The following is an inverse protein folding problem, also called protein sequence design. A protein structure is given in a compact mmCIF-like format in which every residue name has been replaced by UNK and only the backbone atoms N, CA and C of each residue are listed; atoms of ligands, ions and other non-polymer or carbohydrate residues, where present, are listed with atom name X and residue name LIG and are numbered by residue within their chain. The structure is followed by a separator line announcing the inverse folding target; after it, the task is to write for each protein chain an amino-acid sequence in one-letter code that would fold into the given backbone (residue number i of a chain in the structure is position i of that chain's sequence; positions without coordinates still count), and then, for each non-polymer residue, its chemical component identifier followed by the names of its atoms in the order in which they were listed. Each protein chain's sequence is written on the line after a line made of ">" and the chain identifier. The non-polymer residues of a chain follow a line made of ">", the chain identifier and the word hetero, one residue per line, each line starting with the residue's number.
data_IF_826279759590
#
_entry.id   IF_826279759590
#
_cell.length_a   1.000
_cell.length_b   1.000
_cell.length_c   1.000
_cell.angle_alpha   90.00
_cell.angle_beta   90.00
_cell.angle_gamma   90.00
#
_symmetry.space_group_name_H-M   'P 1'
#
loop_
_entity.id
_entity.type
_entity.pdbx_description
1 polymer ?
#
# COMPACT_ATOMS: atom_id res chain seq x y z
N UNK A 1 8.05 -2.22 4.24
CA UNK A 1 7.20 -3.17 3.49
C UNK A 1 5.58 -2.93 3.59
N UNK A 2 4.58 -2.46 2.61
CA UNK A 2 3.63 -2.13 2.50
C UNK A 2 2.60 -3.07 1.43
N UNK A 3 1.48 -3.46 1.96
CA UNK A 3 0.90 -4.47 1.03
C UNK A 3 -0.14 -6.25 1.71
N UNK A 4 0.43 -5.45 3.16
CA UNK A 4 -0.47 -6.68 3.68
C UNK A 4 -2.04 -6.43 3.58
N UNK A 5 -2.48 -5.13 4.02
CA UNK A 5 -3.79 -4.63 3.54
C UNK A 5 -3.96 -4.16 1.88
N UNK A 6 -3.73 -4.08 1.24
CA UNK A 6 -4.10 -4.79 -0.75
C UNK A 6 -4.66 -6.01 -0.38
N UNK A 7 -3.98 -7.44 0.52
CA UNK A 7 -4.42 -8.89 0.83
C UNK A 7 -6.08 -8.86 1.33
N UNK A 8 -6.21 -7.99 2.16
CA UNK A 8 -7.15 -7.90 2.85
C UNK A 8 -8.87 -7.79 1.96
N UNK A 9 -8.48 -6.95 0.35
CA UNK A 9 -9.48 -6.62 -0.08
C UNK A 9 -10.02 -8.12 -1.05
N UNK A 10 -8.29 -8.44 -1.24
CA UNK A 10 -8.53 -9.67 -2.25
C UNK A 10 -8.34 -10.77 -1.14
N UNK A 11 -8.85 -11.18 -0.24
CA UNK A 11 -9.26 -12.33 0.76
C UNK A 11 -10.46 -13.18 -0.04
N UNK A 12 -11.47 -12.87 -0.39
CA UNK A 12 -12.42 -13.93 -1.51
C UNK A 12 -11.92 -14.30 -2.28
N UNK A 13 -10.69 -14.16 -3.03
CA UNK A 13 -10.06 -14.31 -4.31
C UNK A 13 -9.04 -16.00 -3.37
N UNK A 14 -9.06 -16.12 -2.21
CA UNK A 14 -8.18 -17.34 -1.31
C UNK A 14 -9.40 -18.48 -1.24
N UNK A 15 -9.09 -19.54 -1.55
CA UNK A 15 -9.71 -20.89 -1.54
C UNK A 15 -9.98 -20.85 0.25
N UNK A 16 -9.17 -20.99 1.28
CA UNK A 16 -9.96 -20.97 2.45
C UNK A 16 -9.32 -19.61 2.79
N UNK A 17 -10.05 -18.42 2.85
CA UNK A 17 -9.32 -17.13 3.49
C UNK A 17 -9.05 -17.41 4.93
N UNK A 18 -9.60 -17.95 6.10
CA UNK A 18 -9.79 -18.19 7.43
C UNK A 18 -8.29 -18.99 7.66
N UNK A 19 -8.07 -20.01 7.11
CA UNK A 19 -6.90 -20.82 6.99
C UNK A 19 -5.36 -20.58 6.25
N UNK A 20 -5.73 -19.71 5.30
CA UNK A 20 -4.35 -19.22 4.43
C UNK A 20 -4.05 -18.41 4.25
N UNK A 21 -4.85 -17.25 4.64
CA UNK A 21 -4.87 -15.82 4.66
C UNK A 21 -3.26 -15.62 5.65
N UNK A 22 -3.78 -15.66 6.68
CA UNK A 22 -3.01 -15.15 7.99
C UNK A 22 -1.47 -16.04 7.82
N UNK A 23 -1.64 -16.91 7.71
CA UNK A 23 -0.12 -17.76 7.74
C UNK A 23 0.51 -17.24 6.16
N UNK A 24 -0.16 -17.41 4.95
CA UNK A 24 0.06 -16.30 4.04
C UNK A 24 0.92 -15.70 3.96
N UNK A 25 0.37 -14.06 5.01
CA UNK A 25 0.49 -13.04 5.11
C UNK A 25 1.87 -12.98 5.84
N UNK A 26 1.82 -13.66 7.15
CA UNK A 26 3.23 -14.24 8.47
C UNK A 26 4.33 -14.54 7.34
N UNK A 27 4.31 -16.01 6.65
CA UNK A 27 5.37 -15.90 5.65
C UNK A 27 6.09 -15.09 4.81
N UNK A 28 5.20 -14.64 3.85
CA UNK A 28 5.21 -13.73 2.61
C UNK A 28 6.37 -12.04 3.72
N UNK A 29 5.46 -11.82 4.82
CA UNK A 29 6.43 -11.04 5.58
C UNK A 29 7.65 -10.88 6.13
N UNK A 30 7.70 -12.05 6.74
CA UNK A 30 9.07 -12.51 7.34
C UNK A 30 10.22 -13.21 6.28
N UNK A 31 9.85 -13.11 4.63
CA UNK A 31 10.49 -14.06 3.79
C UNK A 31 11.13 -12.59 3.18
N UNK A 32 10.29 -11.66 2.67
CA UNK A 32 10.41 -10.48 2.72
C UNK A 32 11.14 -9.86 3.32
N UNK A 33 11.19 -9.66 4.86
CA UNK A 33 11.93 -9.14 5.62
C UNK A 33 13.64 -9.61 5.40
N UNK A 34 13.44 -10.88 5.58
CA UNK A 34 14.93 -11.68 5.54
C UNK A 34 15.34 -11.64 4.09
N UNK A 35 14.77 -11.40 3.13
CA UNK A 35 15.24 -11.19 1.83
C UNK A 35 15.55 -9.38 1.75
N UNK A 36 15.30 -8.46 2.39
CA UNK A 36 15.67 -7.26 2.50
C UNK A 36 16.97 -6.87 3.20
N UNK A 37 16.92 -7.58 4.65
CA UNK A 37 18.15 -7.20 5.73
C UNK A 37 19.63 -8.10 4.82
N UNK A 38 19.01 -9.76 3.75
CA UNK A 38 20.47 -9.98 3.33
C UNK A 38 21.09 -8.89 1.94
N UNK A 39 19.81 -8.29 1.63
CA UNK A 39 20.30 -7.46 0.60
C UNK A 39 21.04 -6.29 1.13
N UNK A 40 19.86 -5.38 2.32
CA UNK A 40 21.13 -4.20 2.90
C UNK A 40 22.12 -4.69 3.58
N UNK A 41 22.88 -6.10 3.90
CA UNK A 41 24.17 -6.57 4.47
C UNK A 41 25.23 -6.66 3.05
N UNK A 42 24.33 -7.04 2.03
CA UNK A 42 25.44 -7.18 0.95
C UNK A 42 25.92 -6.00 0.27
N UNK A 43 24.92 -4.57 0.48
CA UNK A 43 25.22 -3.51 -0.17
C UNK A 43 26.26 -3.00 0.98
N UNK A 44 25.86 -3.29 2.21
CA UNK A 44 27.17 -2.41 2.97
C UNK A 44 28.37 -3.64 2.81
N UNK A 45 28.52 -4.48 2.78
CA UNK A 45 29.55 -5.45 2.91
C UNK A 45 30.34 -5.28 1.46
N UNK A 46 29.77 -4.86 0.84
CA UNK A 46 30.40 -5.18 -0.96
C UNK A 46 29.85 -3.94 -1.33
N UNK A 47 30.54 -2.36 -0.72
CA UNK A 47 29.99 -0.73 -1.40
C UNK A 47 30.67 -1.30 -2.43
N UNK A 48 29.90 -0.52 -3.79
CA UNK A 48 30.64 -0.21 -4.82
C UNK A 48 29.34 1.65 -5.49
N UNK A 49 30.02 1.89 -6.73
CA UNK A 49 30.35 3.24 -7.16
C UNK A 49 29.19 3.32 -8.49
N UNK A 50 28.42 2.30 -8.03
CA UNK A 50 27.30 1.91 -9.13
C UNK A 50 25.91 3.23 -8.62
N UNK A 51 25.31 3.57 -9.77
CA UNK A 51 24.02 4.43 -9.42
C UNK A 51 22.90 3.64 -8.65
N UNK A 52 22.72 2.13 -9.13
CA UNK A 52 22.31 1.60 -8.13
C UNK A 52 23.08 0.24 -7.83
N UNK A 53 23.20 -0.11 -6.74
CA UNK A 53 23.96 -0.43 -5.82
C UNK A 53 23.89 -2.17 -5.73
N UNK A 54 22.60 -2.49 -6.59
CA UNK A 54 22.05 -4.17 -6.67
C UNK A 54 23.00 -4.31 -8.00
N UNK A 55 23.05 -3.23 -8.97
CA UNK A 55 23.55 -3.58 -9.86
C UNK A 55 25.31 -4.07 -10.08
N UNK A 56 25.57 -3.09 -9.22
CA UNK A 56 27.22 -3.16 -8.59
C UNK A 56 27.23 -5.01 -8.09
N UNK A 57 26.45 -5.03 -7.29
CA UNK A 57 26.71 -6.42 -6.23
C UNK A 57 26.64 -7.39 -7.55
N UNK A 58 25.68 -7.61 -8.37
CA UNK A 58 25.36 -8.46 -10.00
C UNK A 58 26.81 -8.44 -10.70
N UNK A 59 27.03 -7.39 -10.90
CA UNK A 59 28.52 -7.55 -11.36
C UNK A 59 30.03 -8.18 -10.59
N UNK A 60 29.81 -7.77 -9.44
CA UNK A 60 30.78 -7.85 -8.63
C UNK A 60 30.41 -9.67 -8.64
N UNK A 61 29.38 -10.70 -8.39
CA UNK A 61 29.25 -12.06 -8.05
C UNK A 61 29.17 -12.62 -9.07
N UNK A 62 28.31 -11.99 -10.43
CA UNK A 62 28.19 -12.91 -11.38
C UNK A 62 28.37 -11.88 -13.04
N UNK A 63 29.15 -10.98 -12.56
CA UNK A 63 29.59 -10.67 -14.17
C UNK A 63 30.61 -11.06 -14.82
N UNK A 64 31.66 -11.98 -14.28
CA UNK A 64 32.28 -13.00 -15.10
C UNK A 64 31.23 -14.46 -15.60
N UNK A 65 30.38 -14.32 -15.49
CA UNK A 65 29.18 -15.48 -15.93
C UNK A 65 28.30 -14.74 -17.07
N UNK A 66 28.41 -13.38 -16.96
CA UNK A 66 27.00 -12.96 -17.61
C UNK A 66 27.24 -11.56 -17.93
N UNK A 67 28.78 -11.91 -18.32
CA UNK A 67 29.37 -10.51 -18.97
C UNK A 67 28.76 -8.84 -18.29
N UNK A 68 28.85 -8.76 -16.98
CA UNK A 68 28.64 -7.56 -16.90
C UNK A 68 27.41 -6.89 -16.85
N UNK A 69 26.01 -7.62 -17.33
CA UNK A 69 24.79 -6.90 -17.74
C UNK A 69 24.10 -6.87 -16.98
N UNK A 70 24.47 -6.74 -15.59
CA UNK A 70 23.35 -6.48 -14.42
C UNK A 70 22.52 -5.52 -14.57
N UNK A 71 22.60 -4.27 -14.87
CA UNK A 71 21.62 -3.49 -15.27
C UNK A 71 20.58 -3.93 -16.18
N UNK A 72 20.44 -4.88 -16.83
CA UNK A 72 19.62 -5.72 -17.79
C UNK A 72 19.00 -6.26 -16.82
N UNK A 73 19.57 -6.97 -16.01
CA UNK A 73 18.81 -7.94 -15.34
C UNK A 73 17.88 -7.25 -14.14
N UNK A 74 18.37 -6.25 -13.51
CA UNK A 74 18.01 -5.75 -12.56
C UNK A 74 17.24 -4.83 -13.06
N UNK A 75 16.88 -4.11 -14.15
CA UNK A 75 16.24 -3.54 -14.78
C UNK A 75 14.64 -4.18 -14.98
N UNK A 76 14.99 -5.27 -16.26
CA UNK A 76 14.03 -6.25 -15.75
C UNK A 76 13.19 -6.65 -15.20
N UNK A 77 13.69 -6.93 -13.94
CA UNK A 77 12.85 -7.49 -12.14
C UNK A 77 12.60 -6.21 -11.96
N UNK A 78 13.18 -5.21 -11.95
CA UNK A 78 12.36 -4.07 -11.08
C UNK A 78 11.38 -3.44 -12.31
N UNK A 79 11.11 -3.67 -13.29
CA UNK A 79 10.03 -3.45 -14.17
C UNK A 79 9.21 -4.51 -13.89
N UNK A 80 9.76 -6.35 -13.85
CA UNK A 80 8.40 -6.63 -13.44
C UNK A 80 7.73 -6.51 -12.68
N UNK A 81 8.34 -6.20 -11.24
CA UNK A 81 8.63 -6.11 -9.69
C UNK A 81 7.01 -4.76 -9.51
N UNK A 82 7.58 -3.21 -10.41
CA UNK A 82 6.21 -2.27 -10.55
C UNK A 82 5.50 -2.79 -11.00
N UNK A 83 5.10 -3.43 -12.49
CA UNK A 83 4.42 -3.88 -12.82
C UNK A 83 3.19 -4.76 -12.08
N UNK A 84 3.59 -5.81 -11.59
CA UNK A 84 3.29 -6.67 -10.28
C UNK A 84 2.70 -5.83 -9.15
N UNK A 85 3.42 -4.92 -8.72
CA UNK A 85 2.91 -4.18 -7.58
C UNK A 85 1.75 -3.56 -8.19
N UNK A 86 1.94 -2.76 -9.30
CA UNK A 86 0.84 -1.85 -9.95
C UNK A 86 -0.90 -2.83 -10.07
N UNK A 87 -0.27 -3.99 -10.44
CA UNK A 87 -1.53 -4.61 -10.67
C UNK A 87 -2.28 -5.21 -9.97
N UNK A 88 -1.73 -5.96 -8.96
CA UNK A 88 -2.30 -6.02 -7.63
C UNK A 88 -2.88 -4.85 -6.72
N UNK A 89 -2.39 -3.44 -6.88
CA UNK A 89 -2.82 -2.41 -5.90
C UNK A 89 -4.02 -2.18 -6.68
N UNK A 90 -3.97 -1.83 -8.06
CA UNK A 90 -4.90 -1.18 -8.64
C UNK A 90 -6.07 -2.02 -8.65
N UNK A 91 -6.38 -3.98 -8.76
CA UNK A 91 -7.12 -4.65 -8.69
C UNK A 91 -7.62 -4.44 -7.13
N UNK A 92 -6.93 -4.45 -5.78
CA UNK A 92 -7.37 -4.10 -4.61
C UNK A 92 -8.07 -3.30 -4.52
N UNK A 93 -7.82 -1.62 -4.82
CA UNK A 93 -8.40 -0.75 -4.32
C UNK A 93 -9.66 -0.68 -5.49
N UNK A 94 -10.09 -1.35 -6.56
CA UNK A 94 -10.94 -1.16 -7.33
C UNK A 94 -12.38 -1.68 -6.64
N UNK A 95 -12.01 -3.04 -6.10
CA UNK A 95 -12.62 -3.60 -4.92
C UNK A 95 -12.95 -2.80 -3.77
N UNK A 96 -12.08 -2.05 -3.33
CA UNK A 96 -12.50 -1.04 -1.95
C UNK A 96 -13.20 0.22 -2.63
N UNK A 97 -13.33 0.47 -3.59
CA UNK A 97 -13.94 1.37 -3.75
C UNK A 97 -15.37 1.09 -4.39
N UNK A 98 -15.56 0.01 -4.78
CA UNK A 98 -16.86 -0.74 -5.29
C UNK A 98 -17.30 -0.87 -4.13
N UNK A 99 -16.82 -1.61 -2.84
CA UNK A 99 -17.34 -2.00 -1.41
C UNK A 99 -17.93 -0.37 -1.09
N UNK A 100 -17.08 0.44 -1.21
CA UNK A 100 -17.63 1.72 -0.49
C UNK A 100 -18.89 1.87 -1.09
N UNK A 101 -19.19 1.75 -2.59
CA UNK A 101 -20.27 2.76 -3.36
C UNK A 101 -21.40 1.18 -2.93
N UNK A 102 -21.35 0.05 -2.72
CA UNK A 102 -22.39 -0.87 -2.49
C UNK A 102 -22.69 -0.66 -0.94
N UNK A 103 -21.72 -0.09 0.06
CA UNK A 103 -22.62 0.29 0.93
C UNK A 103 -22.99 1.81 1.04
N UNK A 104 -23.22 2.60 -0.29
CA UNK A 104 -23.96 3.59 -0.46
C UNK A 104 -22.43 5.34 0.05
N UNK A 105 -21.60 4.78 0.69
CA UNK A 105 -20.24 5.99 0.20
C UNK A 105 -19.67 6.68 -0.42
N UNK A 106 -19.79 5.86 -1.83
CA UNK A 106 -19.38 6.36 -3.10
C UNK A 106 -20.77 6.37 -3.89
N UNK A 107 -20.84 7.02 -4.91
CA UNK A 107 -21.23 7.23 -6.32
C UNK A 107 -21.71 5.73 -6.55
N UNK A 108 -23.15 5.46 -6.60
CA UNK A 108 -23.17 4.20 -7.01
C UNK A 108 -23.15 3.86 -8.63
N UNK A 109 -22.74 4.33 -9.16
CA UNK A 109 -22.10 4.17 -10.48
C UNK A 109 -20.76 3.39 -10.47
N UNK A 110 -20.15 3.55 -9.17
CA UNK A 110 -18.69 3.03 -8.75
C UNK A 110 -19.08 1.06 -8.16
N UNK A 111 -20.69 0.77 -7.68
CA UNK A 111 -20.77 -0.33 -7.67
C UNK A 111 -20.99 -1.01 -8.61
N UNK A 112 -20.99 -0.96 -10.23
CA UNK A 112 -21.59 -1.51 -10.61
C UNK A 112 -20.19 -2.42 -11.23
N UNK A 113 -20.53 -3.70 -11.19
CA UNK A 113 -19.87 -5.41 -11.60
C UNK A 113 -20.23 -5.88 -13.33
N UNK A 114 -19.10 -6.08 -14.09
CA UNK A 114 -19.82 -6.79 -15.06
C UNK A 114 -19.63 -8.20 -14.50
N UNK A 115 -19.93 -8.99 -15.79
CA UNK A 115 -21.03 -10.18 -16.06
C UNK A 115 -19.52 -10.86 -15.07
N UNK A 116 -18.19 -10.95 -15.08
CA UNK A 116 -17.18 -11.25 -14.92
C UNK A 116 -16.88 -10.96 -13.15
N UNK A 117 -17.61 -10.26 -12.65
CA UNK A 117 -17.51 -9.90 -11.02
C UNK A 117 -16.69 -8.67 -10.90
N UNK A 118 -16.40 -8.14 -11.81
CA UNK A 118 -14.90 -7.40 -11.93
C UNK A 118 -16.04 -5.74 -11.66
N UNK A 119 -15.23 -4.97 -10.99
CA UNK A 119 -15.79 -3.38 -10.49
C UNK A 119 -15.28 -2.25 -11.78
N UNK A 120 -16.18 -2.72 -12.77
CA UNK A 120 -14.74 -1.69 -14.31
C UNK A 120 -15.35 -0.37 -14.25
N UNK A 121 -16.11 0.08 -13.84
CA UNK A 121 -16.34 1.32 -13.46
C UNK A 121 -15.19 2.47 -12.54
N UNK A 122 -15.62 1.44 -11.00
CA UNK A 122 -14.08 1.38 -10.13
C UNK A 122 -12.77 1.58 -10.50
N UNK A 123 -12.65 0.37 -11.37
CA UNK A 123 -11.28 0.29 -11.90
C UNK A 123 -10.73 1.39 -13.10
N UNK A 124 -11.84 1.96 -14.10
CA UNK A 124 -11.61 2.55 -15.15
C UNK A 124 -11.36 4.44 -14.24
N UNK A 125 -12.11 4.66 -12.79
CA UNK A 125 -12.35 5.85 -12.46
C UNK A 125 -10.61 5.69 -10.88
N UNK A 126 -10.51 4.54 -10.56
CA UNK A 126 -9.04 4.67 -9.96
C UNK A 126 -8.05 4.97 -11.63
N UNK A 127 -7.90 4.69 -12.37
CA UNK A 127 -7.00 4.68 -13.42
C UNK A 127 -6.72 5.79 -14.16
N UNK A 128 -8.15 6.32 -14.21
CA UNK A 128 -8.19 8.14 -14.15
C UNK A 128 -7.32 9.00 -13.10
N UNK A 129 -7.71 8.62 -12.03
CA UNK A 129 -7.34 9.08 -10.87
C UNK A 129 -5.41 9.26 -10.90
N UNK A 130 -4.92 7.74 -11.01
CA UNK A 130 -3.64 7.57 -11.22
C UNK A 130 -2.93 8.23 -12.90
N UNK A 131 -3.61 8.48 -13.56
CA UNK A 131 -2.94 9.13 -14.58
C UNK A 131 -2.90 10.68 -14.28
N UNK A 132 -3.74 10.90 -13.47
CA UNK A 132 -4.39 12.57 -13.81
C UNK A 132 -2.84 12.74 -11.84
N UNK A 133 -2.47 11.94 -11.34
CA UNK A 133 -1.62 11.94 -10.55
C UNK A 133 -0.50 12.21 -10.74
N UNK A 134 -0.06 11.05 -12.02
CA UNK A 134 1.20 10.72 -12.71
C UNK A 134 1.11 12.58 -13.65
N UNK A 135 -0.07 12.84 -14.10
CA UNK A 135 0.37 14.36 -14.95
C UNK A 135 0.76 15.53 -14.01
N UNK A 136 0.08 15.06 -12.70
CA UNK A 136 0.14 16.45 -11.86
C UNK A 136 1.57 16.30 -11.37
N UNK A 137 2.44 14.96 -10.95
CA UNK A 137 3.56 15.12 -10.43
C UNK A 137 4.75 15.15 -11.77
N UNK A 138 4.18 15.06 -12.76
CA UNK A 138 5.24 15.25 -13.64
C UNK A 138 6.01 16.70 -13.87
N UNK A 139 4.07 17.49 -14.07
CA UNK A 139 4.35 19.00 -14.09
C UNK A 139 4.83 19.64 -12.87
N UNK A 140 4.56 19.18 -11.78
CA UNK A 140 4.90 19.90 -10.56
C UNK A 140 6.62 19.48 -10.09
N UNK A 141 6.96 18.37 -10.90
CA UNK A 141 9.00 18.08 -10.81
C UNK A 141 8.70 17.15 -9.31
N UNK A 142 8.03 16.58 -9.04
CA UNK A 142 8.25 16.45 -7.46
C UNK A 142 9.50 15.00 -7.87
N UNK A 143 9.99 14.81 -7.15
CA UNK A 143 10.85 13.86 -6.92
C UNK A 143 10.07 12.54 -6.32
N UNK A 144 10.64 11.49 -6.73
CA UNK A 144 10.27 9.81 -6.45
C UNK A 144 10.39 9.86 -4.59
N UNK A 145 11.12 10.47 -4.00
CA UNK A 145 11.25 10.49 -3.09
C UNK A 145 10.17 10.97 -2.07
N UNK A 146 9.61 12.08 -2.58
CA UNK A 146 8.63 13.09 -1.84
C UNK A 146 7.38 11.97 -1.98
N UNK A 147 7.28 11.39 -3.19
CA UNK A 147 5.74 10.57 -3.87
C UNK A 147 5.83 9.57 -2.25
N UNK A 148 6.94 8.73 -2.35
CA UNK A 148 7.15 7.74 -1.11
C UNK A 148 7.00 8.08 0.42
N UNK A 149 7.04 9.33 0.57
CA UNK A 149 7.40 10.18 1.72
C UNK A 149 5.99 10.50 2.28
N UNK A 150 4.82 10.87 1.40
CA UNK A 150 3.78 11.37 1.22
C UNK A 150 2.76 9.86 1.34
N UNK A 151 3.42 9.00 0.65
CA UNK A 151 2.32 7.89 0.93
C UNK A 151 2.53 6.73 2.18
N UNK A 152 3.94 6.99 2.32
CA UNK A 152 4.31 6.36 4.07
C UNK A 152 3.53 6.92 5.10
N UNK A 153 3.64 8.51 4.91
CA UNK A 153 3.03 9.05 5.78
C UNK A 153 1.14 8.82 5.93
N UNK A 154 0.82 8.47 4.96
CA UNK A 154 -0.67 8.22 4.44
C UNK A 154 -0.39 6.55 5.57
N UNK A 155 0.04 5.80 4.91
CA UNK A 155 0.34 4.35 6.10
C UNK A 155 0.60 4.29 7.19
N UNK A 156 1.46 5.18 7.44
CA UNK A 156 1.44 5.71 9.43
C UNK A 156 0.00 5.61 9.87
N UNK A 157 -0.77 6.83 9.23
CA UNK A 157 -2.16 6.70 9.53
C UNK A 157 -2.92 5.46 9.36
N UNK A 158 -2.75 5.32 8.41
CA UNK A 158 -4.05 4.14 8.54
C UNK A 158 -3.23 3.01 8.96
N UNK A 159 -2.28 2.51 9.73
CA UNK A 159 -1.84 1.45 10.70
C UNK A 159 -2.43 1.99 11.85
N UNK A 160 -1.76 3.20 12.44
CA UNK A 160 -1.96 3.86 13.77
C UNK A 160 -3.72 3.82 13.96
N UNK A 161 -4.77 4.53 13.33
CA UNK A 161 -5.64 4.10 13.22
C UNK A 161 -6.64 2.73 13.53
N UNK A 162 -6.00 1.71 12.83
CA UNK A 162 -5.77 0.26 13.08
C UNK A 162 -6.00 -0.36 14.56
N UNK A 163 -4.22 0.28 14.88
CA UNK A 163 -4.10 -0.03 16.09
C UNK A 163 -4.96 0.41 17.37
N UNK A 164 -5.26 1.58 17.02
CA UNK A 164 -7.09 2.35 18.10
C UNK A 164 -7.81 1.63 17.89
N UNK A 165 -8.38 1.31 16.86
CA UNK A 165 -9.58 0.05 16.56
C UNK A 165 -9.19 -0.90 17.32
N UNK A 166 -8.25 -1.41 17.30
CA UNK A 166 -8.02 -2.79 17.70
C UNK A 166 -7.81 -2.39 19.50
N UNK A 167 -7.28 -1.56 19.98
CA UNK A 167 -7.85 -1.08 21.34
C UNK A 167 -8.93 -1.50 21.77
N UNK A 168 -9.68 -0.91 21.15
CA UNK A 168 -11.42 -1.21 21.53
C UNK A 168 -11.84 -1.99 21.32
N UNK A 169 -11.34 -2.96 20.11
CA UNK A 169 -12.38 -4.06 19.71
C UNK A 169 -11.90 -5.77 20.32
N UNK A 170 -10.47 -5.59 20.62
CA UNK A 170 -9.52 -6.43 21.13
C UNK A 170 -9.51 -6.65 22.90
N UNK A 171 -9.66 -7.92 23.58
CA UNK A 171 -9.25 -8.38 24.68
C UNK A 171 -7.99 -7.19 25.52
N UNK A 172 -8.02 -7.13 26.44
CA UNK A 172 -6.94 -6.56 27.41
C UNK A 172 -5.40 -6.92 27.13
N UNK A 173 -5.43 -8.15 26.60
CA UNK A 173 -4.54 -9.27 26.85
C UNK A 173 -3.28 -8.64 25.73
N UNK A 174 -4.02 -8.07 24.25
CA UNK A 174 -3.05 -7.81 23.01
C UNK A 174 -2.90 -6.38 23.26
N UNK A 175 -3.45 -6.06 24.72
CA UNK A 175 -2.57 -4.57 24.73
C UNK A 175 -1.25 -4.37 24.52
N UNK A 176 -0.49 -4.58 25.12
CA UNK A 176 0.95 -5.19 25.01
C UNK A 176 1.26 -4.68 23.62
N UNK A 177 0.94 -6.35 22.37
CA UNK A 177 1.02 -5.40 21.46
C UNK A 177 1.02 -4.46 20.13
N UNK A 178 -0.57 -3.90 20.94
CA UNK A 178 -1.19 -2.84 20.11
C UNK A 178 -0.53 -1.45 20.47
N UNK A 179 0.20 -1.28 21.63
CA UNK A 179 1.15 -0.12 22.40
C UNK A 179 2.37 -0.48 21.80
N UNK A 180 2.94 -1.74 21.49
CA UNK A 180 3.75 -1.40 20.51
C UNK A 180 4.46 -1.51 18.86
N UNK A 181 3.20 -1.42 18.51
CA UNK A 181 2.61 -0.89 16.80
C UNK A 181 2.70 0.45 17.13
N UNK A 182 1.97 0.91 17.73
CA UNK A 182 1.50 2.19 17.86
C UNK A 182 2.71 3.17 18.42
N UNK A 183 3.52 2.59 19.04
CA UNK A 183 5.05 3.18 19.60
C UNK A 183 6.12 2.74 18.47
N UNK A 184 6.16 1.88 17.30
CA UNK A 184 6.11 1.95 15.85
C UNK A 184 6.21 2.76 14.72
N UNK A 185 4.42 3.29 14.58
CA UNK A 185 3.94 4.35 14.35
C UNK A 185 4.42 5.58 14.74
N UNK A 186 4.59 5.50 15.62
CA UNK A 186 5.13 6.96 16.45
C UNK A 186 6.76 7.06 16.14
N UNK A 187 7.26 6.09 15.91
CA UNK A 187 8.69 6.19 15.35
C UNK A 187 9.01 6.78 13.77
N UNK A 188 8.33 5.99 13.44
CA UNK A 188 8.22 6.12 11.69
C UNK A 188 7.45 7.84 11.45
N UNK A 189 6.40 8.43 12.63
CA UNK A 189 5.77 9.85 12.29
C UNK A 189 7.27 10.49 12.47
N UNK A 190 7.89 10.29 13.52
CA UNK A 190 9.15 11.37 13.76
C UNK A 190 9.72 10.78 12.36
N UNK A 191 10.33 10.06 11.61
CA UNK A 191 11.54 9.78 11.10
C UNK A 191 10.58 10.48 9.78
N UNK A 192 9.50 10.66 9.59
CA UNK A 192 9.06 11.00 8.15
C UNK A 192 8.62 12.40 8.58
N UNK A 193 8.44 13.14 9.41
CA UNK A 193 8.28 14.25 10.24
C UNK A 193 7.64 15.26 9.12
N UNK A 194 8.06 16.13 8.40
CA UNK A 194 6.90 17.08 8.09
C UNK A 194 5.93 16.70 6.80
N UNK A 195 6.94 15.74 6.16
CA UNK A 195 5.79 15.06 4.89
C UNK A 195 4.71 14.61 4.97
N UNK A 196 4.50 14.35 6.93
CA UNK A 196 3.25 13.69 6.99
C UNK A 196 1.86 14.56 6.81
N UNK A 197 2.03 16.00 6.92
CA UNK A 197 1.32 17.39 6.69
C UNK A 197 0.51 16.80 5.65
N UNK A 198 0.80 15.62 4.45
CA UNK A 198 0.22 15.80 3.49
C UNK A 198 -1.24 14.80 3.93
N UNK A 199 -0.58 13.92 5.06
CA UNK A 199 -1.95 12.60 5.05
C UNK A 199 -2.43 13.09 6.27
N UNK A 200 -2.28 14.48 7.06
CA UNK A 200 -3.42 15.16 8.52
C UNK A 200 -4.17 16.28 7.18
N UNK A 201 -3.58 16.75 5.80
CA UNK A 201 -4.37 17.53 4.97
C UNK A 201 -5.39 16.62 4.34
N UNK A 202 -4.64 15.37 4.22
CA UNK A 202 -6.14 14.36 2.97
C UNK A 202 -6.97 14.03 4.13
N UNK A 203 -6.61 13.60 5.63
CA UNK A 203 -7.73 13.30 6.07
C UNK A 203 -8.60 14.54 6.81
N UNK A 204 -8.39 15.64 6.99
CA UNK A 204 -9.11 16.73 7.07
C UNK A 204 -10.05 17.34 6.29
N UNK A 205 -9.42 16.92 4.51
CA UNK A 205 -10.69 16.61 3.96
C UNK A 205 -11.46 16.14 3.87
N UNK A 206 -10.84 14.48 3.90
CA UNK A 206 -11.65 13.21 3.64
C UNK A 206 -12.90 13.09 4.58
N UNK A 207 -12.69 13.61 5.64
CA UNK A 207 -13.41 13.18 7.31
C UNK A 207 -14.76 13.51 6.75
N UNK A 208 -14.85 15.28 6.70
CA UNK A 208 -16.14 16.00 6.75
C UNK A 208 -16.93 15.31 5.68
N UNK A 209 -16.22 14.62 4.51
CA UNK A 209 -17.27 13.80 3.30
C UNK A 209 -18.17 12.70 4.06
N UNK A 210 -16.93 12.05 4.35
CA UNK A 210 -17.73 10.82 4.53
C UNK A 210 -18.23 10.72 6.05
N UNK A 211 -18.20 11.92 7.04
CA UNK A 211 -19.49 12.47 8.20
C UNK A 211 -20.47 12.66 7.17
N UNK A 212 -20.30 13.19 5.99
CA UNK A 212 -21.34 14.11 5.64
C UNK A 212 -22.75 13.11 4.66
N UNK A 213 -21.92 11.98 4.08
CA UNK A 213 -22.08 10.95 3.76
C UNK A 213 -22.89 9.80 4.53
N UNK A 214 -21.97 9.74 5.87
CA UNK A 214 -22.96 8.48 6.72
C UNK A 214 -23.92 9.18 7.21
N UNK A 215 -24.13 10.88 7.37
CA UNK A 215 -25.59 11.26 8.02
C UNK A 215 -26.52 11.08 6.70
N UNK A 216 -25.98 11.55 6.00
CA UNK A 216 -27.25 11.04 4.84
C UNK A 216 -28.12 10.00 4.87
N UNK A 217 -27.08 8.48 5.08
CA UNK A 217 -27.41 7.63 4.93
C UNK A 217 -28.19 7.42 6.16
N UNK A 218 -28.06 7.56 7.51
CA UNK A 218 -28.83 7.45 8.66
C UNK A 218 -29.77 8.17 8.44
N UNK A 219 -30.28 9.24 7.88
CA UNK A 219 -31.48 10.39 7.62
C UNK A 219 -32.51 8.99 6.52
N UNK A 220 -31.18 8.64 5.55
CA UNK A 220 -32.12 7.82 4.45
C UNK A 220 -32.80 6.38 5.13
N UNK A 221 -32.44 5.50 6.40
CA UNK A 221 -33.06 4.52 7.08
C UNK A 221 -33.75 5.07 8.00
N UNK A 222 -33.81 6.63 8.49
CA UNK A 222 -34.55 6.66 9.41
C UNK A 222 -36.00 7.19 8.95
N UNK A 223 -36.24 7.62 7.53
CA UNK A 223 -37.33 7.96 6.65
C UNK A 223 -37.60 6.42 6.28
N UNK A 224 -37.14 5.42 5.81
CA UNK A 224 -37.85 4.32 5.82
C UNK A 224 -38.59 3.43 6.60
#
# INVERSE_FOLDING_TARGET
>A
FLGVEAMSHLSDDFRNPEKDMIPAMLIGTVLVGAVYVACTLLVIAYPNNESLSMVGLFNVFFGELFGYNGHYVIGVLGVAGGLATVNVYTASLARLICSFAEQGVLPSYLAKRNEFNVPLSALTTLMLVIAMVLIVTFYSQQDLEDLINWVNGVFVVIYAAAMLAAWQLLSVKNRPMILLGLGFCMALAIGIGAHMIYAFILMAVITPFVMLQKRKQLTKVSNA
#
